data_IF_258830241934
#
_entry.id   IF_258830241934
#
_cell.length_a   1.000
_cell.length_b   1.000
_cell.length_c   1.000
_cell.angle_alpha   90.00
_cell.angle_beta   90.00
_cell.angle_gamma   90.00
#
_symmetry.space_group_name_H-M   'P 1'
#
loop_
_entity.id
_entity.type
_entity.pdbx_description
1 polymer ?
#
# COMPACT_ATOMS: atom_id res chain seq x y z
N UNK A 1 17.00 27.77 6.36
CA UNK A 1 16.76 26.79 6.00
C UNK A 1 16.77 25.71 7.03
N UNK A 2 15.89 25.26 6.94
CA UNK A 2 15.52 23.85 8.40
C UNK A 2 15.90 23.98 9.86
N UNK A 3 15.67 24.63 10.38
CA UNK A 3 15.59 24.40 12.37
C UNK A 3 14.47 23.27 13.14
N UNK A 4 14.14 22.50 12.17
CA UNK A 4 12.76 22.39 13.12
C UNK A 4 12.95 20.50 12.94
N UNK A 5 13.82 19.99 12.61
CA UNK A 5 14.37 18.44 13.22
C UNK A 5 15.37 18.62 13.98
N UNK A 6 15.99 19.73 15.01
CA UNK A 6 16.30 19.20 16.27
C UNK A 6 15.63 19.22 17.16
N UNK A 7 14.35 19.33 17.61
CA UNK A 7 13.25 19.19 18.67
C UNK A 7 12.26 17.99 18.06
N UNK A 8 12.30 17.59 16.95
CA UNK A 8 11.28 16.52 16.66
C UNK A 8 11.95 15.41 17.30
N UNK A 9 10.66 14.41 17.93
CA UNK A 9 11.34 13.58 18.60
C UNK A 9 10.75 12.33 17.84
N UNK A 10 10.05 12.18 16.85
CA UNK A 10 9.45 10.77 16.06
C UNK A 10 9.19 11.30 14.57
N UNK A 11 9.16 10.82 13.41
CA UNK A 11 8.87 10.52 12.21
C UNK A 11 8.16 9.59 11.88
N UNK A 12 7.06 10.19 11.20
CA UNK A 12 6.17 9.41 10.44
C UNK A 12 6.40 9.32 8.76
N UNK A 13 6.34 8.10 8.11
CA UNK A 13 6.48 7.88 6.70
C UNK A 13 5.32 7.30 6.35
N UNK A 14 4.91 7.91 4.91
CA UNK A 14 4.24 7.14 4.02
C UNK A 14 4.75 5.90 3.74
N UNK A 15 3.37 4.72 3.01
CA UNK A 15 4.39 3.26 3.01
C UNK A 15 4.74 3.05 1.64
N UNK A 16 3.84 3.36 0.97
CA UNK A 16 3.81 3.26 -0.58
C UNK A 16 4.19 4.24 -1.42
N UNK A 17 5.32 4.34 -2.38
CA UNK A 17 6.17 4.95 -3.06
C UNK A 17 7.14 6.22 -2.21
N UNK A 18 6.80 5.91 -0.38
CA UNK A 18 7.75 6.00 0.46
C UNK A 18 8.91 5.59 0.58
N UNK A 19 8.35 4.33 1.46
CA UNK A 19 9.34 3.36 1.63
C UNK A 19 9.43 2.17 0.47
N UNK A 20 8.12 1.54 0.01
CA UNK A 20 7.95 0.36 -0.89
C UNK A 20 8.39 1.17 -2.07
N UNK A 21 9.14 0.61 -2.94
CA UNK A 21 8.93 0.94 -4.42
C UNK A 21 8.36 0.07 -4.93
N UNK A 22 6.85 0.89 -5.44
CA UNK A 22 5.65 0.14 -6.41
C UNK A 22 5.79 -0.28 -7.67
N UNK A 23 7.39 0.77 -7.90
CA UNK A 23 7.59 0.96 -9.42
C UNK A 23 8.41 -0.52 -10.28
N UNK A 24 9.71 -0.67 -9.33
CA UNK A 24 10.62 -0.99 -9.36
C UNK A 24 10.33 -2.69 -9.17
N UNK A 25 9.26 -2.75 -7.93
CA UNK A 25 8.58 -3.81 -7.46
C UNK A 25 7.73 -4.81 -8.66
N UNK A 26 6.59 -3.96 -8.84
CA UNK A 26 5.23 -4.12 -9.80
C UNK A 26 5.30 -4.39 -10.94
N UNK A 27 6.08 -3.61 -11.74
CA UNK A 27 7.07 -3.26 -12.87
C UNK A 27 7.17 -4.90 -13.40
N UNK A 28 7.76 -5.89 -13.43
CA UNK A 28 8.57 -7.19 -13.74
C UNK A 28 7.33 -7.57 -13.68
N UNK A 29 5.93 -7.91 -12.65
CA UNK A 29 4.86 -8.53 -12.62
C UNK A 29 3.87 -8.01 -13.73
N UNK A 30 3.95 -6.56 -13.58
CA UNK A 30 3.12 -6.22 -14.48
C UNK A 30 3.12 -7.06 -16.08
N UNK A 31 4.77 -6.29 -16.77
CA UNK A 31 5.08 -6.93 -17.76
C UNK A 31 5.04 -8.37 -18.06
N UNK A 32 4.87 -9.28 -17.04
CA UNK A 32 4.35 -11.14 -17.04
C UNK A 32 3.15 -11.39 -17.73
N UNK A 33 2.42 -10.08 -16.45
CA UNK A 33 1.20 -10.52 -17.06
C UNK A 33 0.46 -10.10 -18.19
N UNK A 34 1.05 -9.14 -18.96
CA UNK A 34 0.73 -8.60 -20.17
C UNK A 34 1.52 -9.07 -21.33
N UNK A 35 2.51 -9.88 -21.36
CA UNK A 35 3.32 -10.77 -21.84
C UNK A 35 2.07 -12.07 -22.38
N UNK A 36 1.61 -12.75 -20.99
CA UNK A 36 0.44 -13.26 -21.27
C UNK A 36 -0.77 -13.07 -22.13
N UNK A 37 -1.15 -12.07 -21.46
CA UNK A 37 -2.41 -11.63 -22.70
C UNK A 37 -2.18 -11.36 -24.65
N UNK A 38 -0.92 -11.52 -25.02
CA UNK A 38 -0.33 -11.83 -25.86
C UNK A 38 -0.56 -9.86 -27.11
N UNK A 39 -0.19 -9.14 -26.24
CA UNK A 39 -0.57 -7.70 -26.54
C UNK A 39 0.98 -7.21 -26.41
N UNK A 40 1.00 -6.39 -27.46
CA UNK A 40 2.48 -5.25 -27.63
C UNK A 40 2.45 -4.09 -26.44
N UNK A 41 2.18 -3.97 -25.45
CA UNK A 41 2.10 -3.07 -24.53
C UNK A 41 3.51 -2.70 -23.76
N UNK A 42 3.84 -1.46 -23.84
CA UNK A 42 5.14 -1.01 -22.47
C UNK A 42 4.84 -1.00 -21.51
N UNK A 43 5.54 -1.50 -21.00
CA UNK A 43 4.81 -2.22 -19.14
C UNK A 43 5.02 -0.80 -18.25
N UNK A 44 6.14 -0.52 -18.79
CA UNK A 44 6.62 1.29 -18.18
C UNK A 44 5.67 2.14 -18.53
N UNK A 45 5.22 2.18 -19.66
CA UNK A 45 4.17 3.10 -20.14
C UNK A 45 2.93 2.95 -19.14
N UNK A 46 2.41 1.61 -19.21
CA UNK A 46 1.48 1.13 -18.35
C UNK A 46 1.47 1.22 -17.43
N UNK A 47 2.20 1.10 -16.33
CA UNK A 47 2.17 1.68 -15.30
C UNK A 47 2.54 2.90 -14.86
N UNK A 48 3.09 3.55 -15.40
CA UNK A 48 2.88 5.48 -15.56
C UNK A 48 1.01 5.95 -15.75
N UNK A 49 0.80 5.10 -16.98
CA UNK A 49 -1.01 4.98 -16.55
C UNK A 49 -1.35 4.95 -15.85
N UNK A 50 -1.45 3.51 -15.53
CA UNK A 50 -1.86 3.01 -13.91
C UNK A 50 -1.95 3.44 -12.64
N UNK A 51 -0.85 4.67 -12.54
CA UNK A 51 -0.08 5.25 -11.27
C UNK A 51 -1.12 6.53 -11.47
N UNK A 52 -1.11 7.22 -12.44
CA UNK A 52 -1.81 8.90 -13.02
C UNK A 52 -3.50 8.06 -12.76
N UNK A 53 -3.59 7.21 -13.15
CA UNK A 53 -5.14 6.47 -13.01
C UNK A 53 -5.48 6.52 -11.61
N UNK A 54 -5.01 5.72 -10.62
CA UNK A 54 -5.34 5.47 -9.08
C UNK A 54 -5.31 6.88 -9.02
N UNK A 55 -4.29 7.95 -8.81
CA UNK A 55 -4.48 9.07 -7.89
C UNK A 55 -5.53 10.01 -8.35
N UNK A 56 -6.53 9.86 -9.62
CA UNK A 56 -7.12 10.32 -10.23
C UNK A 56 -8.50 9.67 -8.98
N UNK A 57 -8.70 8.24 -8.71
CA UNK A 57 -9.45 7.67 -8.42
C UNK A 57 -9.53 8.13 -6.66
N UNK A 58 -8.51 8.14 -6.06
CA UNK A 58 -8.40 8.39 -4.95
C UNK A 58 -8.75 10.06 -4.66
N UNK A 59 -8.41 10.88 -5.72
CA UNK A 59 -9.08 12.13 -5.78
C UNK A 59 -10.30 12.29 -6.03
N UNK A 60 -11.03 11.68 -6.48
CA UNK A 60 -12.62 11.43 -6.92
C UNK A 60 -13.21 11.15 -5.27
N UNK A 61 -13.00 10.34 -4.60
CA UNK A 61 -13.32 10.33 -3.60
C UNK A 61 -13.65 11.52 -1.99
N UNK A 62 -12.50 11.70 -2.76
CA UNK A 62 -12.11 13.05 -1.69
C UNK A 62 -13.08 14.12 -1.76
N UNK A 63 -13.21 14.17 -3.81
CA UNK A 63 -13.84 15.85 -3.91
C UNK A 63 -15.00 15.43 -3.76
N UNK A 64 -15.40 14.71 -3.92
CA UNK A 64 -16.95 14.28 -4.58
C UNK A 64 -17.59 13.83 -2.71
N UNK A 65 -17.39 13.56 -1.90
CA UNK A 65 -17.33 13.05 -0.44
C UNK A 65 -18.23 11.78 -0.49
N UNK A 66 -17.67 10.83 -1.15
CA UNK A 66 -17.98 9.41 -1.62
C UNK A 66 -17.64 8.58 -0.48
N UNK A 67 -16.89 8.86 0.51
CA UNK A 67 -16.32 7.89 1.18
C UNK A 67 -15.07 7.37 0.75
N UNK A 68 -14.68 7.02 1.75
CA UNK A 68 -12.74 6.67 1.41
C UNK A 68 -12.56 5.46 0.86
N UNK A 69 -12.67 5.19 -0.73
CA UNK A 69 -12.03 4.01 -0.83
C UNK A 69 -10.72 3.25 -0.49
N UNK A 70 -10.69 2.15 -0.10
CA UNK A 70 -9.02 1.66 0.09
C UNK A 70 -7.97 1.62 -0.65
N UNK A 71 -7.32 1.91 -0.66
CA UNK A 71 -5.88 2.04 -1.70
C UNK A 71 -6.13 0.91 -2.71
N UNK A 72 -5.78 -0.82 -2.36
CA UNK A 72 -6.11 -1.68 -3.27
C UNK A 72 -7.04 -1.59 -3.93
N UNK A 73 -8.47 -1.16 -3.61
CA UNK A 73 -9.54 -0.92 -4.62
C UNK A 73 -9.41 0.27 -5.53
N UNK A 74 -8.59 0.79 -5.22
CA UNK A 74 -9.16 2.22 -6.17
C UNK A 74 -7.26 1.59 -6.82
N UNK A 75 -6.35 0.80 -6.86
CA UNK A 75 -5.71 0.47 -7.54
C UNK A 75 -6.28 -0.42 -8.79
N UNK A 76 -7.04 -1.14 -8.18
CA UNK A 76 -7.85 -2.33 -8.88
C UNK A 76 -8.63 -1.76 -10.04
N UNK A 77 -9.48 -0.59 -9.85
CA UNK A 77 -10.44 0.14 -10.18
C UNK A 77 -9.71 0.76 -11.69
N UNK A 78 -8.48 1.70 -11.12
CA UNK A 78 -7.29 2.23 -12.01
C UNK A 78 -6.61 1.00 -12.92
N UNK A 79 -6.13 0.32 -12.85
CA UNK A 79 -5.93 -1.02 -13.11
C UNK A 79 -7.03 -1.80 -14.91
N UNK A 80 -7.65 -2.09 -14.23
CA UNK A 80 -9.25 -2.15 -15.03
C UNK A 80 -9.54 -1.40 -15.73
N UNK A 81 -9.59 0.19 -15.85
CA UNK A 81 -9.30 1.29 -16.81
C UNK A 81 -8.60 1.28 -17.65
N UNK A 82 -7.03 1.25 -17.41
CA UNK A 82 -6.15 1.14 -18.28
C UNK A 82 -5.83 -0.10 -19.17
N UNK A 83 -6.52 -1.58 -18.55
CA UNK A 83 -6.42 -2.22 -19.55
C UNK A 83 -7.95 -1.85 -20.54
N UNK A 84 -8.66 -1.48 -20.06
CA UNK A 84 -9.71 -1.23 -21.30
C UNK A 84 -9.13 -0.19 -21.92
N UNK A 85 -8.53 0.98 -21.82
CA UNK A 85 -7.41 2.00 -22.75
C UNK A 85 -6.62 0.96 -24.02
N UNK A 86 -5.79 0.01 -23.03
CA UNK A 86 -5.34 -0.84 -23.72
C UNK A 86 -5.68 -1.69 -24.70
N UNK A 87 -6.84 -1.78 -24.86
CA UNK A 87 -7.52 -3.10 -24.93
C UNK A 87 -8.07 -4.53 -24.80
N UNK A 88 -7.72 -4.24 -23.50
CA UNK A 88 -7.21 -5.99 -22.71
C UNK A 88 -8.59 -6.01 -22.29
N UNK A 89 -9.32 -6.91 -21.77
CA UNK A 89 -10.28 -7.39 -21.31
C UNK A 89 -9.92 -8.58 -20.46
N UNK A 90 -9.31 -8.30 -18.96
CA UNK A 90 -8.66 -9.91 -18.63
C UNK A 90 -9.67 -10.14 -17.63
N UNK A 91 -10.23 -11.21 -17.46
CA UNK A 91 -11.00 -11.63 -15.84
C UNK A 91 -10.85 -10.92 -15.11
N UNK A 92 -11.82 -11.29 -14.13
CA UNK A 92 -11.93 -10.84 -12.43
C UNK A 92 -10.54 -11.61 -11.91
N UNK A 93 -11.03 -12.84 -12.27
CA UNK A 93 -9.68 -13.78 -11.79
C UNK A 93 -8.60 -13.31 -12.07
N UNK A 94 -7.96 -13.37 -13.09
CA UNK A 94 -6.74 -12.36 -13.98
C UNK A 94 -6.07 -11.13 -13.11
N UNK A 95 -7.68 -10.19 -12.95
CA UNK A 95 -7.35 -9.04 -12.47
C UNK A 95 -6.94 -9.22 -10.71
N UNK A 96 -7.43 -9.86 -10.03
CA UNK A 96 -7.34 -10.94 -9.00
C UNK A 96 -5.57 -11.09 -8.74
N UNK A 97 -5.38 -12.26 -9.78
CA UNK A 97 -3.90 -12.63 -9.16
C UNK A 97 -3.05 -11.46 -10.17
N UNK A 98 -3.05 -10.42 -10.65
CA UNK A 98 -2.23 -9.33 -10.23
C UNK A 98 -2.56 -8.95 -9.04
N UNK A 99 -3.51 -8.15 -8.70
CA UNK A 99 -3.75 -7.89 -7.50
C UNK A 99 -2.72 -8.08 -6.03
N UNK A 100 -2.72 -9.44 -6.12
CA UNK A 100 -1.84 -10.22 -5.21
C UNK A 100 -0.35 -9.96 -5.51
N UNK A 101 0.12 -9.22 -6.47
CA UNK A 101 1.71 -8.35 -6.76
C UNK A 101 2.24 -7.69 -5.69
N UNK A 102 0.56 -7.29 -5.28
CA UNK A 102 1.15 -6.08 -4.02
C UNK A 102 2.01 -6.29 -2.75
N UNK A 103 1.83 -8.24 -2.31
CA UNK A 103 2.35 -8.58 -1.13
C UNK A 103 3.95 -8.74 -1.33
N UNK A 104 4.60 -8.90 -2.97
CA UNK A 104 5.63 -8.99 -2.90
C UNK A 104 6.86 -7.25 -3.39
N UNK A 105 5.82 -6.60 -2.81
CA UNK A 105 6.55 -5.04 -3.02
C UNK A 105 7.77 -4.82 -1.48
N UNK A 106 8.79 -4.72 -2.33
CA UNK A 106 10.02 -4.74 -1.75
C UNK A 106 10.20 -2.82 -1.13
N UNK A 107 11.14 -2.79 -0.49
CA UNK A 107 11.42 -1.67 0.22
C UNK A 107 12.56 -0.90 -1.07
N UNK A 108 12.68 0.34 -1.03
CA UNK A 108 13.74 1.11 -1.71
C UNK A 108 15.07 0.71 -1.14
N UNK A 109 16.45 0.73 -1.99
CA UNK A 109 17.45 -0.26 -1.69
C UNK A 109 18.32 0.72 -0.96
N UNK A 110 17.89 2.15 -0.61
CA UNK A 110 18.22 2.70 0.38
C UNK A 110 17.59 3.35 2.03
N UNK A 111 16.36 2.36 1.62
CA UNK A 111 15.49 2.94 2.85
C UNK A 111 16.24 2.13 4.16
N UNK A 112 16.47 0.54 3.79
CA UNK A 112 16.86 0.04 5.27
C UNK A 112 18.31 0.76 5.76
N UNK A 113 19.23 1.17 5.32
CA UNK A 113 20.61 1.78 5.55
C UNK A 113 19.75 3.47 6.28
N UNK A 114 18.93 3.92 5.52
CA UNK A 114 18.04 5.37 6.14
C UNK A 114 17.23 5.46 7.35
N UNK A 115 16.68 4.68 7.54
CA UNK A 115 15.84 3.55 8.77
C UNK A 115 16.78 3.36 9.73
N UNK A 116 17.45 2.84 9.99
CA UNK A 116 19.22 2.67 10.70
C UNK A 116 19.72 3.52 11.21
N UNK A 117 19.81 4.61 10.76
CA UNK A 117 20.31 6.39 10.52
C UNK A 117 19.45 6.80 11.60
N UNK A 118 17.86 6.23 11.14
CA UNK A 118 17.20 7.88 11.78
C UNK A 118 16.84 6.94 13.38
N UNK A 119 16.56 5.72 13.33
CA UNK A 119 16.38 5.20 14.58
C UNK A 119 17.54 5.79 15.91
N UNK A 120 18.63 6.18 15.05
CA UNK A 120 19.67 6.35 16.11
C UNK A 120 19.21 7.87 16.76
N UNK A 121 18.20 8.54 16.18
CA UNK A 121 18.58 10.06 16.52
C UNK A 121 16.64 10.42 16.54
N UNK A 122 16.10 10.04 15.92
CA UNK A 122 14.30 10.26 16.27
C UNK A 122 14.12 8.42 16.72
N UNK A 123 12.76 8.68 17.56
CA UNK A 123 12.00 7.50 17.94
C UNK A 123 11.42 7.52 16.79
N UNK A 124 11.56 6.21 15.98
CA UNK A 124 10.54 5.47 14.97
C UNK A 124 9.21 5.32 15.92
N UNK A 125 7.92 5.93 14.98
CA UNK A 125 6.85 6.48 15.50
C UNK A 125 5.70 5.07 16.17
N UNK A 126 6.82 3.98 16.74
CA UNK A 126 6.40 2.60 16.99
C UNK A 126 6.41 2.75 19.03
N UNK A 127 7.73 3.37 19.69
CA UNK A 127 8.10 3.23 20.76
C UNK A 127 7.51 4.29 21.61
N UNK A 128 6.77 5.37 21.14
CA UNK A 128 6.48 6.68 22.29
C UNK A 128 5.39 7.80 21.73
N UNK A 129 4.26 6.80 21.49
CA UNK A 129 3.50 7.78 20.94
C UNK A 129 2.51 8.23 21.94
N UNK A 130 2.06 9.44 22.57
CA UNK A 130 0.72 10.05 23.15
C UNK A 130 -0.36 9.08 23.07
N UNK A 131 -0.61 8.45 24.50
CA UNK A 131 -2.12 7.23 24.13
C UNK A 131 -3.12 7.91 23.26
N UNK A 132 -3.04 9.23 22.67
CA UNK A 132 -4.18 9.24 21.74
C UNK A 132 -3.62 8.84 19.98
N UNK A 133 -2.54 8.22 19.91
CA UNK A 133 -2.06 8.16 18.77
C UNK A 133 -1.29 6.74 18.63
N UNK A 134 -1.55 5.78 19.68
CA UNK A 134 -0.90 4.42 19.31
C UNK A 134 -1.54 3.80 18.63
N UNK A 135 -1.02 3.35 17.68
CA UNK A 135 -1.56 2.08 16.73
C UNK A 135 -2.49 1.21 17.07
N UNK A 136 -3.30 1.13 16.59
CA UNK A 136 -4.77 0.12 17.22
C UNK A 136 -3.89 -1.34 17.52
N UNK A 137 -2.59 -1.87 16.56
CA UNK A 137 -1.72 -3.13 16.38
C UNK A 137 -0.36 -2.62 16.49
N UNK A 138 0.56 -3.02 17.12
CA UNK A 138 1.76 -3.41 17.23
C UNK A 138 2.45 -4.88 16.78
N UNK A 139 3.17 -5.03 16.14
CA UNK A 139 3.82 -6.25 15.47
C UNK A 139 5.26 -6.20 15.02
N UNK A 140 5.91 -7.40 15.31
CA UNK A 140 7.34 -8.06 15.26
C UNK A 140 7.34 -7.96 13.47
N UNK A 141 6.45 -8.41 12.82
CA UNK A 141 6.85 -8.90 11.40
C UNK A 141 5.35 -8.80 10.71
N UNK A 142 5.37 -8.94 9.61
CA UNK A 142 4.81 -8.70 8.98
C UNK A 142 3.21 -10.42 8.24
N UNK A 143 3.69 -11.36 9.31
CA UNK A 143 3.09 -12.41 9.48
C UNK A 143 1.96 -12.32 10.55
N UNK A 144 2.92 -11.69 11.61
CA UNK A 144 1.90 -11.90 12.89
C UNK A 144 0.78 -9.79 12.33
N UNK A 145 0.99 -9.42 11.49
CA UNK A 145 -0.10 -8.61 11.15
C UNK A 145 -0.53 -8.81 10.50
N UNK A 146 -0.96 -10.14 9.57
CA UNK A 146 -1.56 -10.63 8.89
C UNK A 146 -2.76 -11.75 9.19
N UNK A 147 -2.42 -12.07 10.80
CA UNK A 147 -2.97 -13.32 11.67
C UNK A 147 -3.80 -12.68 12.51
N UNK A 148 -3.35 -11.19 12.90
CA UNK A 148 -4.24 -10.24 13.58
C UNK A 148 -5.47 -9.60 12.79
N UNK A 149 -5.16 -9.71 11.39
CA UNK A 149 -6.08 -8.70 10.49
C UNK A 149 -7.67 -10.25 10.37
N UNK A 150 -6.57 -10.96 10.52
CA UNK A 150 -7.73 -12.01 10.01
C UNK A 150 -8.30 -12.65 11.61
N UNK A 151 -8.18 -11.86 12.38
CA UNK A 151 -8.78 -12.75 13.48
C UNK A 151 -8.14 -13.77 14.18
N UNK A 152 -7.16 -14.28 13.59
CA UNK A 152 -6.50 -15.75 14.18
C UNK A 152 -5.15 -15.35 15.31
N UNK A 153 -5.14 -14.13 16.15
CA UNK A 153 -4.68 -14.06 17.30
C UNK A 153 -5.35 -12.77 17.86
N UNK A 154 -5.39 -12.78 19.15
CA UNK A 154 -6.49 -11.86 19.46
C UNK A 154 -5.95 -10.87 20.54
N UNK A 155 -6.28 -10.01 20.19
CA UNK A 155 -5.75 -8.29 19.98
C UNK A 155 -5.59 -8.33 21.77
N UNK A 156 -4.05 -7.45 22.33
CA UNK A 156 -3.64 -7.33 23.34
C UNK A 156 -4.57 -6.20 23.88
N UNK A 157 -4.74 -6.74 25.64
CA UNK A 157 -5.73 -5.72 26.22
C UNK A 157 -5.51 -4.18 26.28
N UNK A 158 -6.82 -3.53 25.80
CA UNK A 158 -6.32 -2.12 25.76
C UNK A 158 -6.92 -1.71 24.25
N UNK A 159 -6.45 -2.50 22.96
CA UNK A 159 -6.48 -2.30 22.16
C UNK A 159 -8.29 -1.90 21.24
N UNK A 160 -8.68 -0.92 20.65
CA UNK A 160 -9.69 -1.07 19.75
C UNK A 160 -9.98 -2.20 19.42
N UNK A 161 -11.00 -3.18 19.05
CA UNK A 161 -11.43 -4.37 17.79
C UNK A 161 -11.06 -4.01 16.57
N UNK A 162 -10.07 -4.78 15.60
CA UNK A 162 -10.06 -4.66 14.35
C UNK A 162 -11.08 -3.78 13.60
N UNK A 163 -11.04 -3.02 12.76
CA UNK A 163 -12.19 -2.86 11.87
C UNK A 163 -12.67 -3.65 11.37
N UNK A 164 -13.74 -4.33 11.48
CA UNK A 164 -14.39 -5.16 11.19
C UNK A 164 -14.49 -4.93 9.75
N UNK A 165 -14.08 -5.67 9.03
CA UNK A 165 -14.03 -5.37 8.04
C UNK A 165 -15.47 -6.28 7.79
N UNK A 166 -16.68 -6.13 6.79
CA UNK A 166 -18.04 -6.47 6.45
C UNK A 166 -17.85 -8.32 6.15
N UNK A 167 -18.23 -9.14 6.87
CA UNK A 167 -18.49 -10.34 6.93
C UNK A 167 -18.89 -10.44 5.48
N UNK A 168 -18.87 -11.23 4.70
CA UNK A 168 -19.38 -10.95 3.35
C UNK A 168 -20.78 -12.35 3.95
N UNK A 169 -22.15 -11.55 3.78
CA UNK A 169 -23.32 -12.04 3.85
C UNK A 169 -23.28 -13.70 3.74
N UNK A 170 -23.65 -14.59 5.01
CA UNK A 170 -24.48 -16.48 4.85
C UNK A 170 -24.95 -16.03 3.36
#
# INVERSE_FOLDING_TARGET
MIRELDATKVLTFDLFGTVLDLGGSLTPYLADFLKRQGRAVDPAGFWRELRHRQRIEQYQDSLLELGHSGYLETAEKAFSYVCRLNGLNPSREKIKEWMESWQMLAPFPDVLAALQRLKSRFRLPFEDTHSRYLPDVTVANFTELADILLGQVPLAKGCNPPIQLPRKGA
#
